data_IF_072419187056
#
_entry.id   IF_072419187056
#
_cell.length_a   1.000
_cell.length_b   1.000
_cell.length_c   1.000
_cell.angle_alpha   90.00
_cell.angle_beta   90.00
_cell.angle_gamma   90.00
#
_symmetry.space_group_name_H-M   'P 1'
#
loop_
_entity.id
_entity.type
_entity.pdbx_description
1 polymer ?
#
# COMPACT_ATOMS: atom_id res chain seq x y z
N UNK A 1 -28.57 -17.15 -12.06
CA UNK A 1 -27.86 -17.06 -10.85
C UNK A 1 -26.50 -16.37 -10.56
N UNK A 2 -26.51 -15.68 -9.78
CA UNK A 2 -25.25 -14.54 -9.32
C UNK A 2 -24.42 -15.46 -8.80
N UNK A 3 -23.17 -16.34 -9.16
CA UNK A 3 -22.38 -17.04 -8.27
C UNK A 3 -22.16 -16.62 -6.82
N UNK A 4 -22.61 -16.92 -6.10
CA UNK A 4 -22.14 -16.21 -4.90
C UNK A 4 -20.37 -15.95 -4.40
N UNK A 5 -19.99 -14.91 -4.05
CA UNK A 5 -18.39 -14.75 -3.95
C UNK A 5 -18.12 -15.88 -3.13
N UNK A 6 -17.47 -16.38 -3.34
CA UNK A 6 -16.79 -17.30 -2.38
C UNK A 6 -15.09 -16.55 -1.93
N UNK A 7 -14.80 -16.17 -1.09
CA UNK A 7 -13.69 -15.20 -0.31
C UNK A 7 -12.72 -16.55 -0.28
N UNK A 8 -11.34 -16.46 -0.43
CA UNK A 8 -10.91 -17.70 0.13
C UNK A 8 -9.01 -16.72 0.22
N UNK A 9 -9.23 -15.80 -0.05
CA UNK A 9 -7.80 -14.63 0.20
C UNK A 9 -7.98 -13.36 0.08
N UNK A 10 -7.23 -12.62 1.43
CA UNK A 10 -7.25 -10.94 1.71
C UNK A 10 -6.07 -10.36 1.07
N UNK A 11 -6.20 -9.34 0.13
CA UNK A 11 -4.47 -9.15 -0.54
C UNK A 11 -4.71 -7.37 -0.36
N UNK A 12 -3.66 -6.77 0.08
CA UNK A 12 -3.65 -5.33 0.56
C UNK A 12 -2.21 -4.58 -0.20
N UNK A 13 -2.56 -3.70 -0.27
CA UNK A 13 -1.21 -2.46 -0.45
C UNK A 13 -0.54 -2.72 1.04
N UNK A 14 0.37 -1.95 0.98
CA UNK A 14 0.96 -1.20 2.02
C UNK A 14 1.26 -0.37 2.93
N UNK A 15 1.92 0.57 1.87
CA UNK A 15 1.67 2.17 2.03
C UNK A 15 0.39 3.05 2.48
N UNK A 16 -0.26 3.14 3.68
CA UNK A 16 -1.47 3.60 3.29
C UNK A 16 -2.84 2.80 3.59
N UNK A 17 -2.56 1.28 3.63
CA UNK A 17 -3.19 0.56 3.78
C UNK A 17 -3.47 -0.38 5.03
N UNK A 18 -2.16 -1.29 4.98
CA UNK A 18 -1.62 -2.33 5.89
C UNK A 18 -1.07 -1.03 6.80
N UNK A 19 0.22 -0.43 6.51
CA UNK A 19 0.57 0.34 7.46
C UNK A 19 1.17 2.01 7.13
N UNK A 20 1.17 2.61 8.07
CA UNK A 20 1.24 4.09 8.35
C UNK A 20 2.74 4.24 8.13
N UNK A 21 3.01 4.51 6.94
CA UNK A 21 4.79 4.34 6.74
C UNK A 21 4.94 6.00 6.70
N UNK A 22 4.02 6.98 6.87
CA UNK A 22 4.23 8.00 6.33
C UNK A 22 5.27 9.07 7.49
N UNK A 23 5.69 9.10 8.82
CA UNK A 23 6.31 9.07 9.75
C UNK A 23 7.93 9.18 9.43
N UNK A 24 8.24 7.83 8.99
CA UNK A 24 9.78 7.61 8.53
C UNK A 24 9.76 8.01 7.27
N UNK A 25 8.81 7.88 5.85
CA UNK A 25 8.84 8.40 4.84
C UNK A 25 9.23 10.21 4.51
N UNK A 26 8.55 10.42 5.14
CA UNK A 26 8.26 12.36 5.61
C UNK A 26 10.12 12.81 6.29
N UNK A 27 9.81 11.78 7.83
CA UNK A 27 11.24 12.07 7.97
C UNK A 27 12.44 12.26 7.29
N UNK A 28 12.54 11.37 6.51
CA UNK A 28 14.05 10.66 5.56
C UNK A 28 13.85 11.70 4.21
N UNK A 29 12.77 11.99 4.05
CA UNK A 29 12.61 12.98 2.78
C UNK A 29 12.85 14.81 3.73
N UNK A 30 12.66 15.08 4.40
CA UNK A 30 12.91 16.10 5.13
C UNK A 30 14.54 16.37 5.56
N UNK A 31 14.45 15.02 6.11
CA UNK A 31 16.18 15.14 6.41
C UNK A 31 17.39 14.94 4.46
N UNK A 32 16.64 14.86 3.61
CA UNK A 32 16.99 14.41 2.64
C UNK A 32 17.16 16.21 2.08
N UNK A 33 16.13 16.84 2.11
CA UNK A 33 15.94 18.19 1.96
C UNK A 33 16.95 19.68 2.79
N UNK A 34 17.02 19.17 3.45
CA UNK A 34 17.87 19.86 4.99
C UNK A 34 19.29 19.80 3.67
N UNK A 35 19.55 18.19 3.73
CA UNK A 35 21.06 18.15 3.27
C UNK A 35 21.89 18.52 2.01
N UNK A 36 20.64 18.93 1.13
CA UNK A 36 20.46 19.63 -0.24
C UNK A 36 20.99 21.30 0.07
N UNK A 37 20.08 21.42 0.70
CA UNK A 37 19.83 22.91 1.23
C UNK A 37 18.39 23.80 1.66
N UNK A 38 17.43 22.54 1.18
CA UNK A 38 16.17 23.33 0.75
C UNK A 38 15.52 23.09 2.42
N UNK A 39 14.31 23.89 3.22
CA UNK A 39 13.78 23.75 4.08
C UNK A 39 12.86 22.65 4.23
N UNK A 40 12.41 21.88 5.48
CA UNK A 40 11.62 21.13 5.22
C UNK A 40 10.28 21.46 5.30
N UNK A 41 9.32 20.33 4.73
CA UNK A 41 8.06 20.61 4.69
C UNK A 41 7.08 20.07 6.06
N UNK A 42 6.21 20.38 5.97
CA UNK A 42 4.78 20.16 6.95
C UNK A 42 4.80 18.71 6.59
N UNK A 43 4.04 18.00 7.30
CA UNK A 43 3.56 16.75 7.32
C UNK A 43 2.24 16.04 6.25
N UNK A 44 1.28 17.19 6.86
CA UNK A 44 0.07 17.40 6.01
C UNK A 44 0.21 17.43 4.96
N UNK A 45 1.35 18.50 3.77
CA UNK A 45 1.88 18.28 2.50
C UNK A 45 1.71 17.38 1.74
N UNK A 46 2.54 16.19 2.34
CA UNK A 46 3.06 15.47 1.71
C UNK A 46 2.78 14.09 1.67
N UNK A 47 1.85 14.09 3.27
CA UNK A 47 1.15 12.46 3.63
C UNK A 47 0.25 12.34 2.41
N UNK A 48 -0.18 13.00 1.98
CA UNK A 48 -1.02 12.61 0.66
C UNK A 48 -0.52 11.95 -0.72
N UNK A 49 0.35 12.08 -0.72
CA UNK A 49 1.88 11.73 -1.73
C UNK A 49 1.84 10.54 -1.88
N UNK A 50 2.04 9.80 -0.81
CA UNK A 50 2.99 8.67 -0.24
C UNK A 50 2.31 7.94 -0.86
N UNK A 51 1.36 7.70 -1.69
CA UNK A 51 1.03 6.68 -2.15
C UNK A 51 1.36 6.52 -3.63
N UNK A 52 1.87 7.92 -3.73
CA UNK A 52 2.48 8.43 -5.10
C UNK A 52 3.62 8.02 -5.15
N UNK A 53 4.45 7.60 -4.21
CA UNK A 53 5.79 7.92 -4.12
C UNK A 53 6.89 8.70 -4.19
N UNK A 54 8.07 8.15 -3.83
CA UNK A 54 9.19 9.47 -3.05
C UNK A 54 9.28 10.65 -4.64
N UNK A 55 9.57 10.12 -5.61
CA UNK A 55 9.44 11.16 -6.78
C UNK A 55 7.81 12.31 -6.80
N UNK A 56 7.22 12.28 -6.54
CA UNK A 56 5.50 12.81 -6.39
C UNK A 56 5.59 13.77 -4.42
N UNK A 57 6.58 12.77 -3.69
CA UNK A 57 6.77 13.80 -2.40
C UNK A 57 8.38 15.09 -2.86
N UNK A 58 8.61 14.65 -3.21
CA UNK A 58 9.68 15.86 -3.73
C UNK A 58 9.54 16.45 -4.63
N UNK A 59 8.59 16.29 -5.54
CA UNK A 59 7.76 17.71 -6.84
C UNK A 59 7.16 18.36 -5.98
N UNK A 60 6.44 18.13 -4.71
CA UNK A 60 5.45 18.44 -3.66
C UNK A 60 6.08 19.75 -3.03
N UNK A 61 7.35 19.33 -3.06
CA UNK A 61 8.52 19.98 -1.93
C UNK A 61 8.99 20.98 -1.99
N UNK A 62 9.99 20.53 -3.38
CA UNK A 62 10.68 22.05 -3.88
C UNK A 62 10.24 22.78 -5.08
N UNK A 63 10.16 23.75 -5.39
CA UNK A 63 9.03 24.86 -6.66
C UNK A 63 10.77 24.87 -7.40
N UNK A 64 11.71 23.75 -7.83
CA UNK A 64 12.50 24.02 -8.48
C UNK A 64 12.41 22.63 -9.76
N UNK A 65 12.45 23.21 -10.96
CA UNK A 65 12.28 22.21 -12.25
C UNK A 65 13.84 22.02 -12.59
N UNK A 66 14.43 21.41 -11.82
CA UNK A 66 15.83 20.90 -11.74
C UNK A 66 15.73 18.81 -11.84
N UNK A 67 15.63 18.70 -12.81
CA UNK A 67 15.43 16.73 -12.90
C UNK A 67 17.11 16.33 -11.91
N UNK A 68 17.99 17.25 -11.68
CA UNK A 68 19.72 16.64 -11.42
C UNK A 68 19.28 16.75 -9.91
N UNK A 69 18.74 18.13 -9.47
CA UNK A 69 18.48 18.01 -7.80
C UNK A 69 17.31 17.41 -7.57
N UNK A 70 16.01 16.55 -8.24
CA UNK A 70 15.45 15.90 -7.88
C UNK A 70 15.67 14.43 -7.93
N UNK A 71 16.81 14.04 -8.41
CA UNK A 71 17.09 12.90 -8.77
C UNK A 71 18.16 12.89 -7.30
N UNK A 72 18.97 13.42 -7.23
CA UNK A 72 20.15 13.85 -6.05
C UNK A 72 19.25 13.67 -4.43
N UNK A 73 18.00 14.17 -4.90
CA UNK A 73 17.19 14.28 -3.48
C UNK A 73 16.77 12.92 -3.40
N UNK A 74 16.16 12.44 -4.32
CA UNK A 74 15.81 11.02 -4.46
C UNK A 74 16.77 10.16 -3.81
N UNK A 75 17.91 9.93 -4.48
CA UNK A 75 18.73 9.10 -3.85
C UNK A 75 18.91 9.05 -2.57
N UNK A 76 19.49 10.28 -1.81
CA UNK A 76 19.20 10.70 -0.16
C UNK A 76 18.59 10.41 0.16
N UNK A 77 16.89 10.73 0.10
CA UNK A 77 16.15 10.34 0.73
C UNK A 77 15.66 8.75 0.76
N UNK A 78 15.85 8.22 -0.60
CA UNK A 78 15.88 6.21 -0.43
C UNK A 78 16.94 5.83 0.15
N UNK A 79 18.00 6.52 0.92
CA UNK A 79 19.54 6.03 1.54
C UNK A 79 19.13 6.27 2.35
N UNK A 80 18.42 7.43 3.25
CA UNK A 80 18.07 7.42 4.53
C UNK A 80 17.30 6.89 5.06
N UNK A 81 15.96 6.27 4.08
CA UNK A 81 15.22 5.21 3.94
C UNK A 81 15.52 4.14 4.56
N UNK A 82 16.33 3.59 3.68
CA UNK A 82 16.89 2.54 3.88
C UNK A 82 17.67 2.01 5.08
N UNK A 83 18.01 3.31 5.25
CA UNK A 83 18.65 3.18 7.02
C UNK A 83 17.70 2.75 8.26
N UNK A 84 16.55 3.29 8.16
CA UNK A 84 15.78 3.91 8.57
C UNK A 84 14.34 3.57 8.94
N UNK A 85 14.32 2.15 8.29
CA UNK A 85 12.72 1.32 8.03
C UNK A 85 12.24 0.85 9.16
N UNK A 86 11.09 1.48 9.68
CA UNK A 86 10.41 0.93 10.32
C UNK A 86 10.49 1.44 11.84
N UNK A 87 11.40 2.54 12.13
CA UNK A 87 11.81 3.27 13.06
C UNK A 87 10.24 3.89 13.83
N UNK A 88 9.27 4.49 12.92
CA UNK A 88 8.32 5.07 13.34
C UNK A 88 6.66 4.62 12.55
N UNK A 89 7.20 3.65 11.69
CA UNK A 89 5.93 3.16 10.99
C UNK A 89 5.43 1.87 12.05
N UNK A 90 4.17 1.90 11.80
CA UNK A 90 3.14 1.28 12.39
C UNK A 90 1.60 0.99 11.82
N UNK A 91 1.06 -0.15 12.24
CA UNK A 91 -0.23 -0.63 11.73
C UNK A 91 -0.85 0.62 11.83
N UNK A 92 -2.25 0.76 11.13
CA UNK A 92 -3.51 1.56 11.02
C UNK A 92 -3.91 1.15 12.41
N UNK A 93 -4.90 1.65 12.99
CA UNK A 93 -5.21 1.11 14.03
C UNK A 93 -6.78 0.13 14.11
N UNK A 94 -6.58 -1.17 14.34
CA UNK A 94 -7.67 -1.83 13.65
C UNK A 94 -6.84 -2.97 12.88
N UNK A 95 -6.21 -2.69 12.01
CA UNK A 95 -5.14 -3.97 11.34
C UNK A 95 -4.70 -4.89 12.00
N UNK A 96 -4.02 -5.48 12.67
CA UNK A 96 -3.79 -6.40 13.88
C UNK A 96 -4.97 -6.98 13.88
N UNK A 97 -6.40 -6.64 14.84
CA UNK A 97 -7.70 -6.79 14.50
C UNK A 97 -7.99 -7.70 13.31
N UNK A 98 -8.05 -6.91 12.47
CA UNK A 98 -8.55 -7.40 11.10
C UNK A 98 -7.48 -8.72 10.50
N UNK A 99 -6.19 -8.58 10.43
CA UNK A 99 -5.19 -9.83 10.31
C UNK A 99 -5.69 -10.90 11.07
N UNK A 100 -6.30 -10.62 12.27
CA UNK A 100 -6.25 -11.77 13.28
C UNK A 100 -7.73 -12.69 12.93
N UNK A 101 -8.67 -11.67 12.60
CA UNK A 101 -9.91 -12.66 12.16
C UNK A 101 -9.71 -12.88 10.73
N UNK A 102 -9.18 -12.87 9.91
CA UNK A 102 -8.85 -13.28 8.35
C UNK A 102 -8.21 -14.53 8.81
N UNK A 103 -7.29 -14.44 9.83
CA UNK A 103 -6.52 -15.71 10.13
C UNK A 103 -7.31 -16.79 10.97
N UNK A 104 -8.63 -16.29 11.53
CA UNK A 104 -8.92 -17.28 12.47
C UNK A 104 -10.36 -17.48 11.65
N UNK A 105 -10.42 -16.92 10.58
CA UNK A 105 -11.71 -17.63 9.61
C UNK A 105 -11.00 -18.03 8.78
N UNK A 106 -9.79 -19.18 8.32
CA UNK A 106 -9.36 -19.66 8.11
C UNK A 106 -8.61 -19.28 6.33
N UNK A 107 -8.73 -17.95 6.23
CA UNK A 107 -8.76 -17.44 4.93
C UNK A 107 -6.89 -16.88 5.05
N UNK A 108 -6.24 -17.03 3.70
CA UNK A 108 -5.24 -16.26 3.24
C UNK A 108 -5.04 -14.71 3.05
N UNK A 109 -4.11 -14.63 3.67
CA UNK A 109 -3.74 -12.74 2.95
C UNK A 109 -2.37 -12.75 2.79
N UNK A 110 -2.52 -11.66 2.03
CA UNK A 110 -0.86 -11.12 1.21
C UNK A 110 -0.83 -9.77 1.06
N UNK A 111 0.33 -9.33 0.49
CA UNK A 111 0.79 -7.96 0.33
C UNK A 111 0.87 -8.19 -1.13
N UNK A 112 0.68 -6.96 -1.87
CA UNK A 112 0.86 -6.53 -3.42
C UNK A 112 1.18 -5.23 -3.16
N UNK A 113 2.60 -4.31 -3.68
CA UNK A 113 2.62 -3.38 -3.29
C UNK A 113 3.80 -2.68 -4.63
N UNK A 114 3.46 -0.95 -4.78
CA UNK A 114 4.63 -0.83 -5.47
C UNK A 114 5.66 -0.92 -5.48
N UNK A 115 5.80 -0.33 -3.82
CA UNK A 115 7.08 -0.31 -3.33
C UNK A 115 8.00 -1.61 -3.68
N UNK A 116 9.46 -0.81 -3.88
CA UNK A 116 10.34 -1.97 -4.04
C UNK A 116 10.88 -2.79 -3.06
N UNK A 117 11.58 -3.94 -3.26
CA UNK A 117 11.30 -5.04 -2.58
C UNK A 117 12.86 -5.12 -1.33
N UNK A 118 13.36 -4.11 -1.69
CA UNK A 118 14.84 -4.08 -0.81
C UNK A 118 14.23 -2.99 0.49
N UNK A 119 13.11 -1.81 0.26
CA UNK A 119 12.40 -1.68 1.44
C UNK A 119 11.16 -2.51 2.26
N UNK A 120 10.17 -3.62 0.52
CA UNK A 120 9.34 -3.63 1.21
C UNK A 120 9.75 -5.19 1.66
N UNK A 121 10.84 -5.77 1.90
CA UNK A 121 11.60 -7.08 2.85
C UNK A 121 11.48 -7.07 4.18
N UNK A 122 12.48 -5.65 4.43
CA UNK A 122 12.92 -5.50 5.78
C UNK A 122 11.62 -4.73 6.52
N UNK A 123 11.19 -4.05 6.04
CA UNK A 123 9.40 -3.65 6.85
C UNK A 123 8.75 -4.66 7.08
N UNK A 124 8.70 -5.75 5.92
CA UNK A 124 7.57 -6.91 6.81
C UNK A 124 8.36 -7.71 7.93
N UNK A 125 9.56 -7.92 7.72
CA UNK A 125 10.16 -8.75 8.45
C UNK A 125 10.24 -7.95 9.82
N UNK A 126 10.09 -6.35 9.93
CA UNK A 126 10.20 -5.43 10.99
C UNK A 126 8.65 -5.37 12.07
N UNK A 127 7.98 -5.68 11.03
CA UNK A 127 6.54 -5.65 11.41
C UNK A 127 6.08 -7.48 12.07
N UNK A 128 6.86 -8.51 11.52
CA UNK A 128 6.74 -9.82 12.39
C UNK A 128 5.77 -10.36 11.24
N UNK A 129 5.89 -10.04 9.76
CA UNK A 129 4.63 -10.63 8.85
C UNK A 129 5.18 -11.29 8.34
N UNK A 130 6.39 -11.80 7.45
CA UNK A 130 6.97 -12.25 7.10
C UNK A 130 6.43 -13.89 6.91
N UNK A 131 6.36 -14.48 8.06
CA UNK A 131 5.57 -15.88 8.22
C UNK A 131 3.99 -16.13 8.36
N UNK A 132 3.58 -14.97 8.06
CA UNK A 132 2.05 -14.76 8.20
C UNK A 132 1.00 -14.42 7.20
N UNK A 133 1.94 -13.94 6.16
CA UNK A 133 1.64 -13.41 4.78
C UNK A 133 1.53 -14.56 3.56
N UNK A 134 1.03 -14.65 3.25
CA UNK A 134 0.61 -16.11 1.97
C UNK A 134 1.60 -15.54 1.04
N UNK A 135 1.74 -14.24 0.25
CA UNK A 135 2.72 -13.54 -0.26
C UNK A 135 2.98 -12.65 -0.36
N UNK A 136 4.31 -12.03 -0.51
CA UNK A 136 4.78 -10.73 -0.25
C UNK A 136 5.25 -10.10 -2.13
N UNK A 137 4.29 -9.15 -2.82
CA UNK A 137 4.72 -8.86 -4.44
C UNK A 137 5.30 -7.30 -4.31
N UNK A 138 6.53 -6.98 -4.36
CA UNK A 138 6.68 -5.71 -4.17
C UNK A 138 6.78 -5.34 -5.96
N UNK A 139 7.45 -3.68 -5.65
CA UNK A 139 7.16 -3.20 -6.94
C UNK A 139 7.87 -3.77 -8.44
N UNK A 140 8.49 -4.12 -7.58
CA UNK A 140 9.74 -4.57 -9.00
C UNK A 140 10.20 -6.54 -8.64
N UNK A 141 9.28 -6.67 -8.40
CA UNK A 141 8.98 -8.39 -7.95
C UNK A 141 8.45 -8.94 -9.83
N UNK A 142 7.69 -8.24 -10.63
CA UNK A 142 6.90 -8.61 -12.11
C UNK A 142 7.56 -7.37 -12.95
N UNK A 143 7.39 -7.81 -14.00
CA UNK A 143 8.06 -6.50 -15.20
C UNK A 143 6.94 -5.25 -15.22
N UNK A 144 5.62 -5.80 -14.60
CA UNK A 144 4.58 -4.27 -14.81
C UNK A 144 4.09 -3.99 -13.56
N UNK A 145 4.41 -2.98 -12.58
CA UNK A 145 3.88 -2.28 -11.16
C UNK A 145 2.26 -2.47 -11.63
N UNK A 146 1.82 -1.91 -10.37
CA UNK A 146 0.22 -1.74 -10.58
C UNK A 146 0.09 -0.37 -11.20
N UNK A 147 -1.02 0.06 -12.18
CA UNK A 147 -2.37 -0.62 -12.04
C UNK A 147 -2.19 -2.04 -13.15
N UNK A 148 -0.99 -2.70 -13.63
CA UNK A 148 -1.14 -3.52 -14.27
C UNK A 148 -1.47 -5.11 -13.38
N UNK A 149 -2.28 -5.95 -13.88
CA UNK A 149 -2.87 -6.89 -13.14
C UNK A 149 -1.66 -8.38 -12.81
N UNK A 150 -0.73 -7.93 -13.45
CA UNK A 150 0.47 -8.99 -13.05
C UNK A 150 0.75 -9.21 -11.90
N UNK A 151 1.27 -8.28 -10.90
CA UNK A 151 1.09 -8.66 -9.72
C UNK A 151 0.46 -9.13 -9.28
N UNK A 152 -0.87 -9.35 -9.05
CA UNK A 152 -2.69 -9.82 -8.52
C UNK A 152 -2.34 -11.26 -9.10
N UNK A 153 -2.02 -11.39 -10.51
CA UNK A 153 -1.71 -13.03 -10.93
C UNK A 153 -0.33 -13.45 -9.88
N UNK A 154 0.21 -13.05 -9.93
CA UNK A 154 1.82 -13.64 -9.39
C UNK A 154 1.71 -13.81 -7.28
N UNK A 155 0.81 -12.74 -7.16
CA UNK A 155 0.04 -12.71 -5.87
C UNK A 155 -0.67 -13.88 -5.80
N UNK A 156 -1.49 -14.25 -6.45
CA UNK A 156 -2.09 -15.55 -6.52
C UNK A 156 -1.58 -16.67 -6.59
N UNK A 157 -0.67 -17.24 -7.90
CA UNK A 157 -0.10 -18.11 -7.67
C UNK A 157 0.46 -18.30 -6.74
N UNK A 158 1.10 -17.63 -6.13
CA UNK A 158 2.30 -18.17 -4.83
C UNK A 158 1.34 -18.03 -3.56
N UNK A 159 -0.18 -17.19 -3.21
CA UNK A 159 -1.03 -17.82 -2.50
C UNK A 159 -1.65 -18.80 -2.35
N UNK A 160 -1.62 -19.43 -4.03
CA UNK A 160 -2.45 -20.91 -4.81
C UNK A 160 -4.10 -20.36 -3.99
N UNK A 161 -4.56 -19.32 -4.80
CA UNK A 161 -5.90 -18.97 -5.00
C UNK A 161 -6.31 -18.34 -6.19
N UNK A 162 -7.49 -18.50 -6.71
CA UNK A 162 -7.85 -17.61 -7.81
C UNK A 162 -8.39 -16.26 -7.80
N UNK A 163 -8.31 -15.46 -8.50
CA UNK A 163 -8.34 -14.07 -8.54
C UNK A 163 -9.93 -13.40 -8.14
N UNK A 164 -10.66 -14.64 -8.55
CA UNK A 164 -12.21 -14.22 -8.34
C UNK A 164 -12.19 -14.78 -6.85
N UNK A 165 -11.63 -15.10 -6.54
CA UNK A 165 -11.94 -15.94 -5.13
C UNK A 165 -11.05 -14.66 -4.20
N UNK A 166 -10.33 -13.72 -4.57
CA UNK A 166 -9.99 -12.65 -3.59
C UNK A 166 -10.22 -11.49 -3.41
N UNK A 167 -10.11 -10.52 -2.75
CA UNK A 167 -10.35 -9.21 -2.52
C UNK A 167 -9.36 -9.24 -2.21
N UNK A 168 -9.00 -7.64 -2.99
CA UNK A 168 -7.85 -6.56 -2.88
C UNK A 168 -7.86 -5.48 -2.12
N UNK A 169 -7.43 -4.40 -1.26
CA UNK A 169 -7.56 -3.79 -0.74
C UNK A 169 -6.50 -2.69 -0.71
N UNK A 170 -6.71 -1.19 -1.25
CA UNK A 170 -5.90 -0.22 -1.32
C UNK A 170 -6.49 1.36 -1.15
N UNK A 171 -5.61 2.24 -0.64
CA UNK A 171 -5.95 3.71 -0.96
C UNK A 171 -5.70 4.55 -2.12
N UNK A 172 -5.41 3.92 -3.21
CA UNK A 172 -4.74 4.85 -4.66
C UNK A 172 -5.72 4.21 -5.41
N UNK A 173 -6.02 4.54 -6.17
CA UNK A 173 -6.66 4.44 -7.99
C UNK A 173 -6.37 3.31 -8.18
N UNK A 174 -4.35 3.36 -8.59
CA UNK A 174 -4.36 1.79 -9.11
C UNK A 174 -4.16 0.84 -8.44
N UNK A 175 -4.67 0.92 -6.88
CA UNK A 175 -4.81 -0.40 -6.61
C UNK A 175 -6.10 -1.03 -7.06
N UNK A 176 -7.17 -0.17 -6.88
CA UNK A 176 -8.55 -0.17 -7.46
C UNK A 176 -8.24 -0.85 -8.87
N UNK A 177 -7.82 -0.34 -9.58
CA UNK A 177 -7.81 -0.63 -11.26
C UNK A 177 -6.67 -2.11 -11.35
N UNK A 178 -5.56 -2.17 -10.49
CA UNK A 178 -5.13 -3.65 -10.88
C UNK A 178 -5.82 -4.67 -10.40
N UNK A 179 -6.52 -4.38 -9.47
CA UNK A 179 -7.56 -5.58 -8.42
C UNK A 179 -9.20 -5.93 -9.69
N UNK A 180 -9.57 -4.98 -10.41
CA UNK A 180 -10.82 -5.41 -11.04
C UNK A 180 -9.99 -5.44 -12.49
N UNK A 181 -8.77 -5.47 -13.00
CA UNK A 181 -8.35 -5.82 -14.29
C UNK A 181 -7.68 -7.66 -14.04
N UNK A 182 -7.50 -7.96 -12.59
CA UNK A 182 -7.43 -9.03 -12.14
C UNK A 182 -8.66 -9.80 -11.73
N UNK A 183 -9.76 -8.97 -12.07
CA UNK A 183 -11.48 -9.90 -11.50
C UNK A 183 -11.22 -9.98 -10.50
N UNK A 184 -10.51 -9.34 -9.75
CA UNK A 184 -10.86 -9.70 -8.03
C UNK A 184 -11.77 -8.93 -7.35
N UNK A 185 -12.63 -8.54 -6.35
CA UNK A 185 -13.39 -7.69 -5.74
C UNK A 185 -12.04 -6.81 -4.93
N UNK A 186 -12.60 -5.18 -4.72
CA UNK A 186 -11.97 -4.61 -5.00
C UNK A 186 -12.49 -3.37 -3.53
N UNK A 187 -11.68 -2.98 -2.54
CA UNK A 187 -12.23 -2.13 -1.58
C UNK A 187 -11.03 -0.99 -1.14
N UNK A 188 -11.68 0.18 -1.28
CA UNK A 188 -10.74 1.27 -1.23
C UNK A 188 -10.74 2.05 0.08
N UNK A 189 -9.83 1.78 0.36
CA UNK A 189 -9.34 1.77 2.22
C UNK A 189 -9.35 3.95 2.63
N UNK A 190 -10.44 4.77 2.42
CA UNK A 190 -10.68 5.88 2.64
C UNK A 190 -10.04 6.45 4.06
N UNK A 191 -9.26 5.71 4.65
CA UNK A 191 -8.33 5.91 6.44
C UNK A 191 -7.55 5.98 5.45
N UNK A 192 -6.36 5.70 4.25
CA UNK A 192 -5.12 5.78 4.05
C UNK A 192 -4.91 7.27 3.64
N UNK A 193 -4.06 7.77 2.17
CA UNK A 193 -3.25 8.27 2.06
C UNK A 193 -3.57 9.11 1.06
N UNK A 194 -5.23 9.60 1.11
CA UNK A 194 -5.84 10.13 -0.37
C UNK A 194 -5.36 11.92 -0.04
N UNK A 195 -5.21 12.31 -1.57
CA UNK A 195 -5.14 13.81 -1.88
C UNK A 195 -6.50 14.03 -1.72
N UNK A 196 -6.59 15.93 -1.56
CA UNK A 196 -7.41 16.97 -1.57
C UNK A 196 -8.37 16.50 -2.78
N UNK A 197 -8.33 16.02 -3.62
CA UNK A 197 -8.51 15.92 -5.05
C UNK A 197 -8.78 14.50 -5.62
N UNK A 198 -8.47 13.67 -5.00
CA UNK A 198 -8.89 12.48 -4.77
C UNK A 198 -10.88 11.68 -4.55
N UNK A 199 -11.35 11.36 -5.60
CA UNK A 199 -12.67 11.14 -5.23
C UNK A 199 -12.81 9.17 -5.33
N UNK A 200 -12.77 8.75 -4.07
CA UNK A 200 -12.85 7.17 -4.16
C UNK A 200 -14.36 6.60 -4.56
N UNK A 201 -15.22 7.39 -4.53
CA UNK A 201 -16.38 7.41 -4.99
C UNK A 201 -16.80 6.63 -6.48
N UNK A 202 -15.93 7.58 -7.09
CA UNK A 202 -15.64 7.34 -9.02
C UNK A 202 -14.53 6.14 -9.20
N UNK A 203 -14.02 5.54 -8.33
CA UNK A 203 -12.73 4.32 -8.80
C UNK A 203 -13.39 3.37 -8.81
N UNK A 204 -14.74 2.41 -8.79
CA UNK A 204 -15.32 1.87 -9.22
C UNK A 204 -15.12 0.66 -8.29
N UNK A 205 -14.69 0.66 -7.12
CA UNK A 205 -14.36 -0.33 -5.72
C UNK A 205 -15.44 -0.53 -6.19
N UNK A 206 -15.88 -2.04 -5.36
CA UNK A 206 -17.31 -2.98 -4.71
C UNK A 206 -17.20 -2.01 -3.38
N UNK A 207 -16.36 -1.43 -2.71
CA UNK A 207 -17.09 -0.66 -0.95
C UNK A 207 -15.74 0.43 -0.96
N UNK A 208 -16.20 1.66 -0.40
CA UNK A 208 -15.16 2.07 0.48
C UNK A 208 -15.36 1.95 2.05
N UNK A 209 -13.77 1.66 2.33
CA UNK A 209 -13.90 1.43 3.76
C UNK A 209 -13.23 2.68 4.62
N UNK A 210 -13.94 2.96 5.33
CA UNK A 210 -13.58 4.61 6.41
C UNK A 210 -12.38 3.96 7.61
N UNK A 211 -12.74 2.61 7.84
CA UNK A 211 -11.91 1.97 8.68
C UNK A 211 -11.55 0.51 8.63
N UNK A 212 -10.33 0.00 9.36
CA UNK A 212 -10.04 -1.52 9.00
C UNK A 212 -11.08 -2.12 10.35
N UNK A 213 -12.05 -1.62 11.08
CA UNK A 213 -13.45 -2.45 11.81
C UNK A 213 -13.92 -2.42 10.56
N UNK A 214 -14.20 -1.70 9.43
CA UNK A 214 -15.50 -1.75 8.39
C UNK A 214 -15.00 -2.68 7.72
N UNK A 215 -13.27 -3.14 7.27
CA UNK A 215 -13.00 -4.08 6.35
C UNK A 215 -12.99 -5.40 7.00
N UNK A 216 -12.93 -5.22 8.85
CA UNK A 216 -13.06 -6.64 9.63
C UNK A 216 -14.91 -7.02 8.93
N UNK A 217 -15.91 -6.13 9.08
CA UNK A 217 -17.30 -6.68 8.74
C UNK A 217 -17.36 -7.12 7.53
N UNK A 218 -17.00 -6.23 6.06
CA UNK A 218 -17.14 -6.52 5.49
C UNK A 218 -16.82 -7.58 4.92
N UNK A 219 -15.28 -8.38 5.74
CA UNK A 219 -14.67 -9.79 5.59
C UNK A 219 -15.45 -10.74 6.15
N UNK A 220 -16.05 -10.44 7.16
CA UNK A 220 -16.93 -11.60 7.94
C UNK A 220 -18.08 -11.73 7.64
N UNK A 221 -18.59 -10.45 6.77
CA UNK A 221 -19.81 -10.89 5.83
C UNK A 221 -19.78 -11.82 4.87
N UNK A 222 -18.83 -11.42 4.14
CA UNK A 222 -18.20 -12.53 2.14
C UNK A 222 -18.09 -13.87 2.99
N UNK A 223 -17.74 -13.89 3.88
CA UNK A 223 -17.63 -15.64 4.29
C UNK A 223 -18.69 -16.28 4.86
N UNK A 224 -20.40 -15.62 4.94
CA UNK A 224 -21.64 -15.98 4.79
C UNK A 224 -22.33 -15.68 4.27
#
# INVERSE_FOLDING_TARGET
>A
MTEKFNLTCVLFDLDGTLVDTAPDLIACLNKALETHGFSAVPSEQIRPLISYGAPAMIAKSINLDDEVIHAEILESMLTFYQNNIAEHSTFFSGITTTLKTIESLGLKWGIVTNKRERFTNPLVSALNLTDRAACVISGDTTANPKPHPEPMFTACAQAKVKPEECVYIGDALHDIDAGKNANMKTLAATYGYLKPDDNPDNWGADALIESPEQLTTWITAACH
#
